data_IF_777576689692
#
_entry.id   IF_777576689692
#
_cell.length_a   1.000
_cell.length_b   1.000
_cell.length_c   1.000
_cell.angle_alpha   90.00
_cell.angle_beta   90.00
_cell.angle_gamma   90.00
#
_symmetry.space_group_name_H-M   'P 1'
#
loop_
_entity.id
_entity.type
_entity.pdbx_description
1 polymer ?
#
# COMPACT_ATOMS: atom_id res chain seq x y z
N UNK A 1 -18.67 -0.46 -29.74
CA UNK A 1 -17.34 -0.80 -29.42
C UNK A 1 -16.54 -0.53 -30.44
N UNK A 2 -15.30 -0.11 -29.72
CA UNK A 2 -13.72 0.54 -30.84
C UNK A 2 -13.10 -0.83 -30.41
N UNK A 3 -12.33 -1.14 -31.72
CA UNK A 3 -11.64 -2.38 -32.16
C UNK A 3 -10.19 -1.77 -31.13
N UNK A 4 -9.66 -2.99 -30.37
CA UNK A 4 -8.55 -3.34 -29.30
C UNK A 4 -7.25 -2.37 -29.99
N UNK A 5 -6.70 -1.51 -29.87
CA UNK A 5 -5.59 -0.54 -30.23
C UNK A 5 -4.55 -1.99 -29.74
N UNK A 6 -3.73 -2.25 -31.36
CA UNK A 6 -2.70 -3.44 -30.99
C UNK A 6 -1.61 -2.60 -30.04
N UNK A 7 -0.74 -3.75 -29.35
CA UNK A 7 0.40 -2.82 -28.21
C UNK A 7 1.50 -2.11 -29.47
N UNK A 8 1.54 -1.36 -29.17
CA UNK A 8 3.10 -0.42 -29.98
C UNK A 8 3.80 -0.68 -29.31
N UNK A 9 4.21 -1.33 -27.90
CA UNK A 9 6.08 -1.63 -27.34
C UNK A 9 6.26 -2.65 -28.78
N UNK A 10 7.65 -2.30 -28.74
CA UNK A 10 8.80 -3.22 -29.80
C UNK A 10 8.56 -4.73 -28.87
N UNK A 11 8.61 -5.47 -30.09
CA UNK A 11 8.70 -7.14 -29.93
C UNK A 11 10.26 -8.11 -29.66
N UNK A 12 9.88 -8.69 -28.82
CA UNK A 12 11.48 -9.39 -28.95
C UNK A 12 11.12 -10.60 -29.20
N UNK A 13 12.14 -11.48 -29.62
CA UNK A 13 11.85 -12.69 -29.51
C UNK A 13 13.15 -13.71 -28.90
N UNK A 14 13.11 -15.02 -28.26
CA UNK A 14 14.02 -15.45 -27.07
C UNK A 14 13.97 -16.68 -28.14
N UNK A 15 15.31 -17.22 -27.82
CA UNK A 15 15.21 -18.91 -28.22
C UNK A 15 14.20 -20.05 -27.37
N UNK A 16 14.85 -19.84 -25.85
CA UNK A 16 14.51 -20.17 -24.90
C UNK A 16 14.22 -19.52 -23.94
N UNK A 17 13.52 -19.82 -22.63
CA UNK A 17 13.01 -19.11 -21.26
C UNK A 17 14.03 -18.59 -20.51
N UNK A 18 14.89 -19.28 -20.38
CA UNK A 18 16.51 -18.76 -19.50
C UNK A 18 16.91 -17.69 -20.41
N UNK A 19 17.39 -17.68 -21.74
CA UNK A 19 17.66 -16.43 -22.68
C UNK A 19 16.74 -15.17 -22.44
N UNK A 20 15.46 -15.49 -22.06
CA UNK A 20 14.40 -14.70 -22.36
C UNK A 20 14.89 -14.33 -20.49
N UNK A 21 14.64 -14.44 -19.63
CA UNK A 21 15.13 -14.33 -18.12
C UNK A 21 15.95 -13.69 -17.47
N UNK A 22 17.17 -14.05 -18.60
CA UNK A 22 18.74 -12.98 -18.42
C UNK A 22 18.83 -12.01 -19.17
N UNK A 23 17.76 -11.47 -20.06
CA UNK A 23 17.74 -10.30 -20.83
C UNK A 23 17.36 -9.43 -20.27
N UNK A 24 15.70 -10.03 -19.46
CA UNK A 24 15.51 -9.12 -18.44
C UNK A 24 16.10 -8.72 -17.75
N UNK A 25 16.63 -9.47 -16.78
CA UNK A 25 17.91 -9.06 -15.92
C UNK A 25 18.78 -8.10 -16.21
N UNK A 26 19.48 -8.01 -17.39
CA UNK A 26 20.11 -7.55 -18.01
C UNK A 26 19.54 -6.26 -18.33
N UNK A 27 18.94 -6.07 -18.95
CA UNK A 27 18.05 -4.56 -18.94
C UNK A 27 17.82 -4.03 -17.73
N UNK A 28 17.63 -4.69 -16.56
CA UNK A 28 17.06 -3.98 -15.56
C UNK A 28 15.66 -3.74 -15.21
N UNK A 29 14.82 -4.51 -16.00
CA UNK A 29 13.10 -4.96 -16.24
C UNK A 29 12.77 -5.45 -15.27
N UNK A 30 13.61 -6.30 -14.23
CA UNK A 30 12.79 -7.17 -13.32
C UNK A 30 13.74 -6.68 -11.83
N UNK A 31 12.58 -6.75 -10.86
CA UNK A 31 12.89 -6.94 -9.62
C UNK A 31 14.01 -7.60 -8.97
N UNK A 32 14.50 -8.36 -9.50
CA UNK A 32 15.50 -9.45 -9.11
C UNK A 32 15.19 -10.74 -9.48
N UNK A 33 13.46 -11.10 -9.03
CA UNK A 33 12.95 -12.30 -9.17
C UNK A 33 12.36 -12.56 -10.62
N UNK A 34 12.57 -13.83 -10.95
CA UNK A 34 11.90 -14.39 -12.54
C UNK A 34 10.81 -13.80 -12.87
N UNK A 35 10.40 -13.78 -13.95
CA UNK A 35 9.25 -13.02 -14.41
C UNK A 35 8.35 -14.11 -15.24
N UNK A 36 7.15 -13.55 -15.24
CA UNK A 36 6.09 -14.50 -16.23
C UNK A 36 6.40 -13.77 -17.90
N UNK A 37 6.56 -13.90 -18.29
CA UNK A 37 6.52 -14.01 -20.21
C UNK A 37 5.31 -12.40 -20.65
N UNK A 38 6.07 -11.64 -20.92
CA UNK A 38 4.95 -10.64 -21.23
C UNK A 38 4.63 -10.45 -22.57
N UNK A 39 3.75 -11.90 -22.93
CA UNK A 39 3.32 -12.54 -24.64
C UNK A 39 2.37 -10.78 -24.93
N UNK A 40 2.12 -11.05 -26.06
CA UNK A 40 1.17 -10.21 -26.54
C UNK A 40 -0.30 -10.48 -26.40
N UNK A 41 -0.73 -12.18 -26.33
CA UNK A 41 -1.98 -12.49 -25.62
C UNK A 41 -1.77 -11.98 -24.21
N UNK A 42 -1.12 -12.35 -23.94
CA UNK A 42 -1.53 -12.19 -22.69
C UNK A 42 -1.45 -10.14 -22.01
N UNK A 43 -1.06 -9.74 -22.63
CA UNK A 43 -0.94 -8.22 -22.44
C UNK A 43 -2.25 -7.81 -23.02
N UNK A 44 -3.00 -8.19 -24.18
CA UNK A 44 -4.11 -8.23 -24.92
C UNK A 44 -5.13 -8.61 -23.53
N UNK A 45 -5.06 -9.57 -23.10
CA UNK A 45 -6.43 -10.09 -22.27
C UNK A 45 -6.24 -9.55 -21.03
N UNK A 46 -5.46 -8.81 -20.43
CA UNK A 46 -5.47 -8.05 -19.65
C UNK A 46 -5.97 -6.02 -19.75
N UNK A 47 -5.59 -5.77 -21.01
CA UNK A 47 -6.22 -4.59 -21.58
C UNK A 47 -7.53 -4.86 -21.32
N UNK A 48 -7.84 -6.20 -22.46
CA UNK A 48 -9.58 -6.20 -22.77
C UNK A 48 -10.21 -6.74 -21.43
N UNK A 49 -9.69 -6.84 -20.58
CA UNK A 49 -10.41 -7.54 -19.42
C UNK A 49 -10.98 -6.10 -18.58
N UNK A 50 -10.28 -4.90 -18.66
CA UNK A 50 -10.32 -4.21 -18.03
C UNK A 50 -10.88 -2.66 -19.19
N UNK A 51 -11.42 -3.17 -20.67
CA UNK A 51 -11.81 -2.71 -21.71
C UNK A 51 -11.04 -1.35 -21.92
N UNK A 52 -9.50 -1.43 -21.93
CA UNK A 52 -8.26 -0.13 -22.03
C UNK A 52 -8.09 -0.25 -23.72
N UNK A 53 -7.91 0.64 -24.28
CA UNK A 53 -7.42 0.21 -25.09
C UNK A 53 -5.38 0.46 -24.80
N UNK A 54 -4.71 0.40 -25.90
CA UNK A 54 -3.06 -0.34 -25.78
C UNK A 54 -2.39 1.13 -24.97
N UNK A 55 -3.02 2.12 -25.89
CA UNK A 55 -2.64 3.84 -25.37
C UNK A 55 -3.32 4.38 -24.83
N UNK A 56 -4.04 4.35 -23.77
CA UNK A 56 -4.73 4.89 -23.04
C UNK A 56 -3.67 5.27 -21.97
N UNK A 57 -3.81 6.69 -21.44
CA UNK A 57 -3.31 7.30 -20.59
C UNK A 57 -3.76 7.22 -19.16
N UNK A 58 -3.10 6.55 -18.42
CA UNK A 58 -3.20 6.43 -16.79
C UNK A 58 -3.05 7.46 -16.48
N UNK A 59 -1.60 8.59 -16.98
CA UNK A 59 -1.97 9.21 -15.87
C UNK A 59 0.01 9.91 -16.54
N UNK A 60 0.06 11.09 -15.82
CA UNK A 60 1.54 11.25 -16.25
C UNK A 60 1.92 11.77 -14.32
N UNK A 61 3.24 10.96 -14.29
CA UNK A 61 4.03 11.54 -13.48
C UNK A 61 4.60 13.08 -13.49
N UNK A 62 4.11 13.68 -12.11
CA UNK A 62 3.93 15.52 -12.19
C UNK A 62 5.35 15.62 -12.25
N UNK A 63 6.30 15.46 -11.90
CA UNK A 63 7.57 15.82 -11.29
C UNK A 63 8.86 15.70 -12.83
N UNK A 64 8.91 14.71 -13.37
CA UNK A 64 9.71 13.92 -14.24
C UNK A 64 9.13 13.86 -15.84
N UNK A 65 7.23 14.28 -15.57
CA UNK A 65 6.82 14.45 -16.82
C UNK A 65 6.62 13.11 -17.87
N UNK A 66 6.96 12.03 -16.89
CA UNK A 66 6.50 10.83 -17.46
C UNK A 66 5.28 10.08 -17.33
N UNK A 67 4.87 9.62 -19.17
CA UNK A 67 3.59 9.28 -19.48
C UNK A 67 3.28 7.61 -18.95
N UNK A 68 2.65 6.96 -18.30
CA UNK A 68 2.07 5.86 -17.72
C UNK A 68 0.40 5.73 -19.15
N UNK A 69 1.17 4.51 -19.90
CA UNK A 69 -0.03 4.06 -20.33
C UNK A 69 -0.55 2.61 -20.31
N UNK A 70 -1.46 2.02 -20.69
CA UNK A 70 -2.53 1.38 -20.03
C UNK A 70 -1.52 -0.17 -20.37
N UNK A 71 -1.08 -0.44 -21.81
CA UNK A 71 -0.26 -0.93 -22.39
C UNK A 71 1.18 -1.36 -21.59
N UNK A 72 1.95 -0.43 -20.81
CA UNK A 72 3.07 -0.62 -20.11
C UNK A 72 2.99 -0.89 -18.90
N UNK A 73 1.30 -0.98 -18.11
CA UNK A 73 1.04 -1.05 -16.97
C UNK A 73 0.05 -2.94 -17.07
N UNK A 74 -0.08 -3.21 -18.39
CA UNK A 74 -0.22 -4.73 -18.34
C UNK A 74 0.98 -5.63 -18.83
N UNK A 75 2.27 -4.90 -19.79
CA UNK A 75 3.03 -5.67 -19.59
C UNK A 75 3.94 -6.01 -18.00
N UNK A 76 3.76 -4.92 -17.36
CA UNK A 76 4.60 -5.16 -15.84
C UNK A 76 3.49 -5.91 -15.04
N UNK A 77 2.14 -6.08 -15.35
CA UNK A 77 1.38 -6.60 -14.25
C UNK A 77 1.19 -8.23 -14.89
N UNK A 78 1.85 -8.41 -16.30
CA UNK A 78 1.89 -9.77 -16.60
C UNK A 78 3.12 -10.17 -16.37
N UNK A 79 4.11 -9.51 -16.16
CA UNK A 79 5.46 -10.01 -15.49
C UNK A 79 5.46 -10.34 -14.38
N UNK A 80 4.58 -9.35 -13.45
CA UNK A 80 4.60 -9.77 -12.02
C UNK A 80 4.08 -11.11 -11.53
N UNK A 81 2.80 -11.87 -12.91
CA UNK A 81 2.01 -12.84 -12.33
C UNK A 81 0.87 -12.64 -12.33
N UNK A 82 0.31 -11.49 -12.16
CA UNK A 82 -1.06 -11.16 -12.76
C UNK A 82 -1.95 -11.92 -13.48
N UNK A 83 -3.16 -12.29 -12.81
CA UNK A 83 -3.70 -12.94 -13.96
C UNK A 83 -4.62 -11.35 -14.54
N UNK A 84 -5.36 -11.49 -15.81
CA UNK A 84 -6.21 -10.36 -16.36
C UNK A 84 -6.86 -10.08 -15.54
N UNK A 85 -7.66 -10.84 -14.76
CA UNK A 85 -8.63 -10.21 -13.80
C UNK A 85 -8.37 -9.19 -12.76
N UNK A 86 -7.21 -9.59 -12.35
CA UNK A 86 -5.67 -8.65 -11.28
C UNK A 86 -5.79 -7.26 -11.63
N UNK A 87 -5.61 -6.94 -13.13
CA UNK A 87 -5.36 -6.14 -13.63
C UNK A 87 -6.35 -4.57 -13.09
N UNK A 88 -6.97 -4.18 -13.67
CA UNK A 88 -8.40 -3.60 -13.05
C UNK A 88 -7.69 -2.83 -11.12
N UNK A 89 -7.06 -3.26 -10.73
CA UNK A 89 -6.87 -2.74 -9.46
C UNK A 89 -5.25 -2.70 -9.69
N UNK A 90 -4.50 -3.19 -9.83
CA UNK A 90 -3.27 -2.46 -11.03
C UNK A 90 -3.74 -1.36 -11.37
N UNK A 91 -4.07 -1.13 -12.20
CA UNK A 91 -4.50 -0.01 -12.91
C UNK A 91 -5.13 1.36 -12.08
N UNK A 92 -5.89 1.18 -10.77
CA UNK A 92 -6.61 1.73 -9.97
C UNK A 92 -5.20 1.96 -8.66
N UNK A 93 -4.31 1.08 -8.51
CA UNK A 93 -3.19 1.64 -7.55
C UNK A 93 -2.27 2.90 -8.51
N UNK A 94 -2.06 2.41 -9.86
CA UNK A 94 -1.04 3.93 -10.13
C UNK A 94 -1.85 4.71 -10.41
N UNK A 95 -3.10 4.65 -10.47
CA UNK A 95 -4.13 5.95 -10.39
C UNK A 95 -3.80 6.82 -9.26
N UNK A 96 -3.98 6.06 -8.44
CA UNK A 96 -4.50 6.76 -6.72
C UNK A 96 -2.72 7.33 -6.57
N UNK A 97 -1.95 6.55 -6.93
CA UNK A 97 -0.39 7.05 -6.43
C UNK A 97 -0.22 8.26 -7.23
N UNK A 98 -0.45 8.56 -8.63
CA UNK A 98 -0.49 9.57 -9.49
C UNK A 98 -0.95 10.72 -8.95
N UNK A 99 -2.67 10.94 -7.75
CA UNK A 99 -2.77 11.81 -6.98
C UNK A 99 -1.98 12.70 -6.76
N UNK A 100 -1.90 13.93 -6.61
CA UNK A 100 -0.92 14.79 -5.77
C UNK A 100 -0.67 14.76 -4.24
N UNK A 101 -1.49 14.45 -3.81
CA UNK A 101 -1.49 14.26 -2.01
C UNK A 101 -0.66 12.97 -1.81
N UNK A 102 -0.87 12.18 -2.22
CA UNK A 102 0.39 10.89 -2.66
C UNK A 102 1.64 11.62 -2.55
N UNK A 103 2.16 12.41 -3.23
CA UNK A 103 3.49 12.43 -3.51
C UNK A 103 4.51 11.99 -3.87
N UNK A 104 3.78 11.36 -4.70
CA UNK A 104 4.65 9.67 -5.36
C UNK A 104 6.19 10.47 -5.50
N UNK A 105 6.68 11.40 -6.04
CA UNK A 105 8.26 11.49 -6.28
C UNK A 105 8.73 11.66 -5.15
N UNK A 106 8.48 12.41 -4.14
CA UNK A 106 8.90 11.82 -2.88
C UNK A 106 8.83 10.78 -2.15
N UNK A 107 8.04 10.31 -1.87
CA UNK A 107 8.01 9.11 -1.53
C UNK A 107 9.25 8.09 -2.09
N UNK A 108 9.31 8.21 -3.52
CA UNK A 108 10.26 7.15 -4.14
C UNK A 108 12.04 7.23 -4.24
N UNK A 109 12.00 8.51 -4.29
CA UNK A 109 12.73 9.47 -4.31
C UNK A 109 13.75 9.54 -2.74
N UNK A 110 13.19 9.75 -1.63
CA UNK A 110 13.13 10.05 -0.49
C UNK A 110 14.21 8.63 0.10
N UNK A 111 15.43 8.90 1.02
CA UNK A 111 16.34 8.01 1.48
C UNK A 111 15.72 7.34 3.19
N UNK A 112 14.39 7.26 3.04
CA UNK A 112 13.51 6.62 4.07
C UNK A 112 13.11 5.58 3.87
N UNK A 113 13.01 4.86 2.43
CA UNK A 113 12.66 3.75 1.94
C UNK A 113 11.37 2.81 2.28
N UNK A 114 10.27 4.15 2.07
CA UNK A 114 8.95 3.70 1.94
C UNK A 114 8.64 2.73 1.07
N UNK A 115 7.61 1.98 0.90
CA UNK A 115 6.98 1.26 0.19
C UNK A 115 5.53 1.59 -0.59
N UNK A 116 4.79 1.10 -1.01
CA UNK A 116 3.22 1.49 -1.51
C UNK A 116 2.77 0.35 -0.70
N UNK A 117 1.66 1.03 0.41
CA UNK A 117 0.85 -0.14 1.07
C UNK A 117 -0.60 0.22 -0.19
N UNK A 118 -0.90 -1.09 -0.75
CA UNK A 118 -2.15 -1.30 -1.86
C UNK A 118 -2.98 -1.72 -0.80
N UNK A 119 -4.46 -1.12 -0.35
CA UNK A 119 -5.10 -1.97 0.79
C UNK A 119 -6.32 -2.30 -0.80
N UNK A 120 -7.20 -3.13 -0.78
CA UNK A 120 -8.48 -3.48 -1.65
C UNK A 120 -9.50 -3.71 -0.64
N UNK A 121 -10.65 -3.27 -1.20
CA UNK A 121 -11.70 -3.37 -0.60
C UNK A 121 -12.70 -3.59 -1.60
N UNK A 122 -14.29 -4.37 -1.04
CA UNK A 122 -15.26 -4.74 -2.32
C UNK A 122 -15.27 -5.47 -2.66
N UNK A 123 -16.31 -6.11 -3.82
CA UNK A 123 -16.65 -7.58 -4.02
C UNK A 123 -15.63 -8.23 -4.92
N UNK A 124 -14.48 -6.98 -5.54
CA UNK A 124 -13.28 -7.66 -6.20
C UNK A 124 -12.38 -8.36 -5.64
N UNK A 125 -12.35 -8.52 -4.53
CA UNK A 125 -11.62 -9.38 -3.80
C UNK A 125 -11.94 -10.44 -4.11
N UNK A 126 -13.16 -10.84 -4.05
CA UNK A 126 -13.35 -12.02 -3.87
C UNK A 126 -13.24 -12.79 -5.73
N UNK A 127 -13.58 -12.00 -6.56
CA UNK A 127 -13.67 -12.22 -7.54
C UNK A 127 -12.46 -12.61 -8.50
N UNK A 128 -11.08 -11.96 -7.57
CA UNK A 128 -9.85 -12.28 -8.01
C UNK A 128 -9.45 -12.83 -6.80
N UNK A 129 -9.78 -13.22 -6.04
CA UNK A 129 -9.32 -14.83 -5.43
C UNK A 129 -8.58 -13.78 -3.86
N UNK A 130 -8.48 -12.70 -3.55
CA UNK A 130 -7.64 -12.35 -2.20
C UNK A 130 -8.16 -12.85 -1.37
N UNK A 131 -6.94 -13.05 -0.08
CA UNK A 131 -7.43 -13.47 1.32
C UNK A 131 -7.24 -12.23 2.18
N UNK A 132 -8.13 -11.88 3.05
CA UNK A 132 -8.13 -11.02 3.90
C UNK A 132 -7.52 -12.10 5.17
N UNK A 133 -7.27 -13.65 5.51
CA UNK A 133 -7.14 -14.10 6.75
C UNK A 133 -5.85 -14.22 6.98
N UNK A 134 -5.15 -15.44 6.72
CA UNK A 134 -4.15 -15.81 7.41
C UNK A 134 -2.89 -15.13 6.48
N UNK A 135 -1.30 -14.61 7.17
CA UNK A 135 -0.80 -14.32 6.40
C UNK A 135 -1.00 -12.86 5.51
N UNK A 136 -2.36 -11.91 6.23
CA UNK A 136 -3.02 -10.94 5.42
C UNK A 136 -1.67 -10.07 4.61
N UNK A 137 -0.85 -9.54 5.84
CA UNK A 137 0.42 -9.13 5.55
C UNK A 137 1.73 -9.53 4.61
N UNK A 138 1.41 -10.73 4.48
CA UNK A 138 2.11 -11.37 3.66
C UNK A 138 1.86 -12.34 2.63
N UNK A 139 2.13 -13.43 2.17
CA UNK A 139 2.04 -14.09 0.77
C UNK A 139 0.94 -14.98 1.18
N UNK A 140 -0.62 -14.23 1.11
CA UNK A 140 -1.85 -14.37 1.58
C UNK A 140 -2.34 -15.75 0.32
N UNK A 141 -1.81 -14.84 -0.83
CA UNK A 141 -2.52 -15.66 -2.04
C UNK A 141 -1.73 -14.85 -3.25
N UNK A 142 -1.93 -15.26 -4.86
CA UNK A 142 -1.84 -15.20 -5.66
C UNK A 142 -1.85 -13.48 -6.14
N UNK A 143 -3.25 -13.48 -6.04
CA UNK A 143 -3.54 -11.67 -6.26
C UNK A 143 -2.92 -10.64 -5.65
N UNK A 144 -2.73 -10.24 -4.07
CA UNK A 144 -2.13 -9.65 -3.00
C UNK A 144 -0.49 -9.73 -3.52
N UNK A 145 -0.11 -10.83 -3.83
CA UNK A 145 1.51 -11.13 -4.07
C UNK A 145 1.87 -10.32 -5.47
N UNK A 146 0.60 -10.72 -6.54
CA UNK A 146 1.20 -10.06 -7.65
C UNK A 146 0.88 -8.81 -7.81
N UNK A 147 0.13 -8.40 -7.03
CA UNK A 147 -0.70 -7.13 -7.37
C UNK A 147 0.06 -5.77 -7.31
N UNK A 148 0.70 -6.15 -5.75
CA UNK A 148 1.85 -5.38 -4.58
C UNK A 148 3.29 -5.19 -5.90
N UNK A 149 3.57 -6.19 -6.46
CA UNK A 149 4.68 -6.91 -7.07
C UNK A 149 4.49 -6.14 -8.69
N UNK A 150 3.41 -5.93 -9.12
CA UNK A 150 3.33 -5.01 -10.69
C UNK A 150 3.78 -3.95 -9.70
N UNK A 151 2.84 -3.30 -8.83
CA UNK A 151 3.18 -1.89 -8.76
C UNK A 151 4.67 -1.46 -8.56
N UNK A 152 5.34 -2.48 -7.85
CA UNK A 152 6.94 -2.21 -7.56
C UNK A 152 7.34 -2.49 -9.44
N UNK A 153 6.94 -3.29 -9.83
CA UNK A 153 8.01 -3.33 -11.37
C UNK A 153 7.33 -1.93 -12.51
N UNK A 154 5.83 -1.48 -12.12
CA UNK A 154 5.54 0.05 -13.01
C UNK A 154 7.08 1.09 -12.39
N UNK A 155 6.76 1.03 -11.06
CA UNK A 155 7.72 2.23 -10.58
C UNK A 155 9.40 1.99 -10.78
N UNK A 156 9.79 0.41 -10.61
CA UNK A 156 10.92 0.77 -11.64
C UNK A 156 11.45 0.67 -12.92
N UNK A 157 10.02 -0.35 -13.99
CA UNK A 157 10.31 0.01 -15.09
C UNK A 157 9.85 1.66 -15.61
N UNK A 158 8.44 2.19 -15.19
CA UNK A 158 8.20 3.24 -15.82
C UNK A 158 8.80 4.21 -15.56
N UNK A 159 8.90 4.66 -14.14
CA UNK A 159 9.23 5.59 -13.37
C UNK A 159 10.70 5.76 -12.97
N UNK A 160 11.58 4.35 -13.72
CA UNK A 160 13.24 4.44 -13.28
C UNK A 160 13.65 4.60 -11.89
N UNK A 161 12.28 4.26 -10.64
CA UNK A 161 12.95 4.10 -9.55
C UNK A 161 13.78 2.85 -9.11
N UNK A 162 14.93 2.77 -9.27
CA UNK A 162 15.63 1.83 -9.61
C UNK A 162 17.02 2.43 -8.49
N UNK A 163 16.80 1.48 -7.53
CA UNK A 163 18.18 1.41 -6.16
C UNK A 163 19.56 2.27 -6.87
N UNK A 164 19.60 3.34 -5.89
CA UNK A 164 21.29 4.24 -6.13
C UNK A 164 21.03 5.06 -7.35
N UNK A 165 19.71 5.11 -7.89
CA UNK A 165 19.53 6.30 -9.11
C UNK A 165 18.37 6.91 -8.08
N UNK A 166 17.07 6.67 -8.90
CA UNK A 166 15.75 7.55 -8.13
C UNK A 166 15.86 6.86 -6.39
N UNK A 167 15.82 6.07 -6.50
CA UNK A 167 15.99 5.11 -4.78
C UNK A 167 16.63 5.64 -4.42
N UNK A 168 16.38 6.24 -3.16
CA UNK A 168 17.76 6.82 -3.04
C UNK A 168 17.55 5.72 -0.92
N UNK A 169 16.67 5.06 -1.12
CA UNK A 169 16.33 4.50 0.25
C UNK A 169 17.78 3.84 1.02
N UNK A 170 18.08 4.11 1.94
CA UNK A 170 19.46 3.50 2.91
C UNK A 170 19.31 2.28 3.08
N UNK A 171 18.12 1.84 3.72
CA UNK A 171 17.90 0.16 3.55
C UNK A 171 16.24 -0.35 3.19
N UNK A 172 15.47 0.26 2.74
CA UNK A 172 14.06 -0.61 2.54
C UNK A 172 13.16 -1.20 3.36
N UNK A 173 12.73 -1.93 3.05
CA UNK A 173 11.97 -3.35 3.73
C UNK A 173 11.34 -4.11 2.69
N UNK A 174 11.31 -5.71 2.99
CA UNK A 174 10.71 -6.43 2.42
C UNK A 174 9.16 -5.73 1.38
N UNK A 175 8.34 -5.25 1.85
CA UNK A 175 7.24 -4.38 1.53
C UNK A 175 7.40 -3.94 -0.04
N UNK A 176 8.81 -3.15 -0.45
CA UNK A 176 8.98 -2.84 -1.35
C UNK A 176 8.94 -3.76 -2.66
N UNK A 177 9.08 -5.02 -2.63
CA UNK A 177 9.06 -6.37 -3.53
C UNK A 177 7.63 -6.20 -3.34
N UNK A 178 6.35 -6.63 -2.76
CA UNK A 178 4.83 -7.00 -2.81
C UNK A 178 4.06 -6.07 -1.59
N UNK A 179 3.53 -5.26 -1.23
CA UNK A 179 2.99 -4.80 -0.10
C UNK A 179 1.42 -4.34 -0.29
N UNK A 180 0.65 -5.42 -0.62
CA UNK A 180 -0.94 -5.62 -1.03
C UNK A 180 -1.96 -6.21 -0.31
N UNK A 181 -2.64 -6.03 0.57
CA UNK A 181 -3.94 -6.77 1.47
C UNK A 181 -5.21 -6.19 1.23
N UNK A 182 -5.89 -7.28 1.57
CA UNK A 182 -7.03 -7.86 1.67
C UNK A 182 -8.04 -6.76 3.12
N UNK A 183 -8.95 -6.05 2.49
CA UNK A 183 -9.79 -6.02 4.08
C UNK A 183 -10.35 -7.29 4.51
N UNK A 184 -10.76 -7.77 5.66
CA UNK A 184 -12.22 -8.57 5.59
C UNK A 184 -13.32 -7.97 6.23
N UNK A 185 -14.19 -8.15 5.32
CA UNK A 185 -15.69 -6.74 5.08
C UNK A 185 -16.73 -7.93 6.09
N UNK A 186 -16.16 -9.58 5.55
CA UNK A 186 -17.21 -10.07 6.08
C UNK A 186 -17.47 -10.42 7.82
N UNK A 187 -16.65 -10.69 8.34
CA UNK A 187 -16.38 -10.93 9.75
C UNK A 187 -16.29 -9.87 10.46
N UNK A 188 -16.96 -8.32 10.29
CA UNK A 188 -16.99 -7.37 11.45
C UNK A 188 -17.56 -6.60 11.20
N UNK A 189 -18.89 -5.97 12.18
CA UNK A 189 -19.59 -5.05 11.89
C UNK A 189 -19.02 -3.46 11.66
N UNK A 190 -18.09 -3.75 11.17
CA UNK A 190 -17.10 -2.20 11.08
C UNK A 190 -17.25 -2.08 9.25
N UNK A 191 -17.71 -0.69 8.75
CA UNK A 191 -17.67 -0.35 7.52
C UNK A 191 -16.33 -0.69 6.97
N UNK A 192 -16.10 -0.90 5.94
CA UNK A 192 -14.86 -1.69 4.83
C UNK A 192 -14.23 -0.03 4.74
N UNK A 193 -12.89 0.58 4.85
CA UNK A 193 -12.30 1.31 4.92
C UNK A 193 -12.62 2.17 3.09
N UNK A 194 -12.81 1.22 2.75
CA UNK A 194 -13.48 2.28 0.85
C UNK A 194 -14.39 2.88 1.67
N UNK A 195 -15.30 2.05 2.33
CA UNK A 195 -17.29 2.59 2.77
C UNK A 195 -16.89 3.99 2.98
N UNK A 196 -16.01 4.15 3.88
CA UNK A 196 -15.93 5.11 5.19
C UNK A 196 -15.50 6.45 4.07
N UNK A 197 -14.23 6.12 3.58
CA UNK A 197 -14.16 7.20 2.44
C UNK A 197 -14.71 7.50 1.38
N UNK A 198 -15.49 6.90 0.70
CA UNK A 198 -16.34 7.05 -0.40
C UNK A 198 -17.34 7.13 -0.04
N UNK A 199 -18.37 6.65 1.24
CA UNK A 199 -19.80 6.49 1.63
C UNK A 199 -20.42 5.60 0.68
N UNK A 200 -19.71 4.69 0.18
CA UNK A 200 -20.32 3.26 -0.70
C UNK A 200 -20.21 2.45 -0.30
N UNK A 201 -20.74 1.68 0.38
CA UNK A 201 -20.48 0.20 1.26
C UNK A 201 -20.16 -1.06 0.32
N UNK A 202 -20.61 -0.94 -0.77
CA UNK A 202 -20.83 -2.18 -2.16
C UNK A 202 -19.00 -1.80 -2.96
N UNK A 203 -18.83 -0.51 -2.97
CA UNK A 203 -17.47 -0.23 -3.69
C UNK A 203 -16.74 -1.16 -3.73
N UNK A 204 -16.37 -1.89 -4.80
CA UNK A 204 -14.47 -1.87 -4.84
C UNK A 204 -13.80 -1.10 -5.28
N UNK A 205 -12.68 -0.60 -4.24
CA UNK A 205 -11.82 0.07 -4.43
C UNK A 205 -10.28 -0.07 -3.89
N UNK A 206 -9.26 0.73 -3.97
CA UNK A 206 -8.10 0.84 -3.72
C UNK A 206 -7.70 1.73 -2.96
N UNK A 207 -7.37 1.87 -1.89
CA UNK A 207 -6.28 2.50 -1.29
C UNK A 207 -4.93 2.43 -1.06
N UNK A 208 -4.17 3.61 -1.24
CA UNK A 208 -2.43 3.20 -1.38
C UNK A 208 -2.21 4.24 -0.29
N UNK A 209 -1.44 4.15 0.24
CA UNK A 209 -0.53 4.69 1.35
C UNK A 209 1.13 4.91 1.22
N UNK A 210 1.77 5.24 0.85
CA UNK A 210 3.25 5.57 1.53
C UNK A 210 3.52 5.30 3.03
N UNK A 211 4.40 4.05 2.79
CA UNK A 211 4.29 3.01 4.05
C UNK A 211 5.61 2.71 4.10
N UNK A 212 5.51 2.49 5.74
CA UNK A 212 7.21 1.89 6.29
C UNK A 212 6.59 0.39 6.48
N UNK A 213 7.29 -0.63 6.47
CA UNK A 213 7.19 -1.71 6.50
C UNK A 213 6.38 -2.12 8.02
N UNK A 214 5.60 -3.04 8.03
CA UNK A 214 4.47 -3.30 9.32
C UNK A 214 5.24 -3.85 10.40
N UNK A 215 4.81 -3.12 11.58
CA UNK A 215 5.59 -3.64 12.75
C UNK A 215 4.41 -4.48 13.51
N UNK A 216 4.68 -5.43 13.63
CA UNK A 216 3.90 -6.81 14.43
C UNK A 216 3.82 -6.65 15.73
N UNK A 217 2.51 -6.57 16.66
CA UNK A 217 2.67 -6.29 17.81
C UNK A 217 1.61 -7.59 18.56
N UNK A 218 1.80 -7.89 19.92
CA UNK A 218 0.59 -8.78 20.42
C UNK A 218 0.17 -8.68 21.55
N UNK A 219 -1.37 -8.61 21.86
CA UNK A 219 -1.64 -8.53 23.12
C UNK A 219 -3.12 -9.31 23.46
N UNK A 220 -2.95 -9.92 24.21
CA UNK A 220 -3.85 -11.64 24.56
C UNK A 220 -3.94 -11.41 26.30
N UNK A 221 -3.80 -10.25 26.83
CA UNK A 221 -3.75 -10.05 27.99
C UNK A 221 -4.73 -9.71 28.96
N UNK A 222 -5.75 -8.90 27.73
CA UNK A 222 -6.77 -8.20 28.48
C UNK A 222 -8.23 -8.47 26.82
N UNK A 223 -9.27 -8.02 27.73
CA UNK A 223 -10.22 -7.50 26.85
C UNK A 223 -10.87 -6.15 26.24
N UNK A 224 -9.85 -5.41 27.34
CA UNK A 224 -10.54 -4.19 27.24
C UNK A 224 -9.84 -2.70 25.75
N UNK A 225 -10.98 -2.91 25.22
CA UNK A 225 -10.37 -2.21 24.25
C UNK A 225 -9.15 -1.24 23.89
N UNK A 226 -9.61 -0.05 25.45
CA UNK A 226 -8.74 0.66 25.86
C UNK A 226 -7.40 0.16 25.52
N UNK A 227 -6.96 -0.92 26.45
CA UNK A 227 -5.81 -1.31 26.85
C UNK A 227 -5.60 -2.19 26.05
N UNK A 228 -6.14 -2.68 24.89
CA UNK A 228 -5.39 -3.43 23.24
C UNK A 228 -5.08 -2.23 22.58
N UNK A 229 -5.38 -1.15 22.90
CA UNK A 229 -5.05 0.13 21.86
C UNK A 229 -3.51 0.99 22.26
N UNK A 230 -3.60 0.46 23.74
CA UNK A 230 -2.28 1.19 24.10
C UNK A 230 -0.81 0.59 24.10
N UNK A 231 -1.07 -0.78 23.36
CA UNK A 231 -0.08 -1.83 22.57
C UNK A 231 0.31 -0.78 21.32
N UNK A 232 -0.69 -0.63 20.49
CA UNK A 232 -0.89 0.09 18.92
C UNK A 232 -0.22 1.35 19.58
N UNK A 233 -0.88 2.13 20.19
CA UNK A 233 -0.57 3.51 20.54
C UNK A 233 1.04 3.81 21.25
N UNK A 234 1.79 2.40 22.27
CA UNK A 234 2.79 2.19 22.85
C UNK A 234 3.97 2.03 20.84
N UNK A 235 3.15 1.47 20.14
CA UNK A 235 4.84 1.56 18.54
C UNK A 235 4.49 2.88 18.08
N UNK A 236 3.20 3.45 17.63
CA UNK A 236 3.03 4.64 17.37
C UNK A 236 3.81 5.74 18.05
N UNK A 237 4.01 5.29 19.52
CA UNK A 237 5.16 6.49 20.08
C UNK A 237 6.33 6.35 20.05
N UNK A 238 6.83 5.16 20.07
CA UNK A 238 8.19 4.23 19.52
C UNK A 238 8.96 4.28 18.28
N UNK A 239 8.10 4.92 16.85
CA UNK A 239 7.95 5.09 15.38
C UNK A 239 8.70 6.37 15.85
N UNK A 240 7.52 7.53 16.39
CA UNK A 240 8.08 9.00 16.68
C UNK A 240 9.44 9.39 17.20
N UNK A 241 9.55 8.40 18.39
CA UNK A 241 11.05 9.19 18.86
C UNK A 241 11.98 8.09 18.06
N UNK A 242 12.00 7.37 16.82
CA UNK A 242 13.08 6.86 16.31
C UNK A 242 13.04 6.77 15.50
N UNK A 243 12.22 7.63 14.52
CA UNK A 243 12.20 7.49 13.06
C UNK A 243 11.57 8.87 12.64
N UNK A 244 10.20 9.06 12.97
CA UNK A 244 10.04 10.55 12.96
C UNK A 244 8.87 11.50 13.76
N UNK A 245 8.79 12.26 14.26
CA UNK A 245 8.04 13.21 14.89
C UNK A 245 7.15 13.81 13.89
N UNK A 246 6.50 13.74 13.13
CA UNK A 246 6.05 14.11 12.08
C UNK A 246 4.87 13.86 11.92
N UNK A 247 3.66 14.28 12.02
CA UNK A 247 2.49 13.15 11.99
C UNK A 247 2.31 12.97 10.07
N UNK A 248 1.17 11.83 10.42
CA UNK A 248 1.05 11.03 8.99
C UNK A 248 -0.37 10.20 9.18
N UNK A 249 -0.39 10.07 7.78
CA UNK A 249 -1.16 8.64 7.84
C UNK A 249 -0.79 7.25 8.39
N UNK A 250 -0.93 6.85 9.84
CA UNK A 250 -0.59 5.63 9.91
C UNK A 250 -1.59 4.80 9.63
N UNK A 251 -1.52 3.46 9.66
CA UNK A 251 -2.29 2.17 9.36
C UNK A 251 -2.15 1.17 9.99
N UNK A 252 -3.27 0.59 11.04
CA UNK A 252 -3.29 -0.29 12.18
C UNK A 252 -4.11 -1.43 11.23
N UNK A 253 -3.32 -3.12 11.82
CA UNK A 253 -4.05 -3.74 10.83
C UNK A 253 -4.75 -4.64 12.52
N UNK A 254 -6.18 -5.21 12.38
CA UNK A 254 -6.64 -5.89 14.15
C UNK A 254 -7.19 -6.82 13.34
N UNK A 255 -6.47 -7.81 14.15
CA UNK A 255 -7.31 -9.26 13.21
C UNK A 255 -8.70 -9.83 13.94
N UNK A 256 -9.45 -10.71 13.68
CA UNK A 256 -10.47 -11.16 14.40
C UNK A 256 -10.62 -11.04 16.06
N UNK A 257 -9.51 -11.77 16.19
CA UNK A 257 -9.53 -12.16 18.00
C UNK A 257 -9.44 -10.84 18.78
N UNK A 258 -8.65 -9.76 18.12
CA UNK A 258 -8.65 -8.59 18.98
C UNK A 258 -10.25 -7.87 18.73
N UNK A 259 -10.72 -7.45 17.07
CA UNK A 259 -11.60 -7.20 17.06
C UNK A 259 -12.96 -7.54 17.71
N UNK A 260 -12.85 -8.88 18.12
CA UNK A 260 -14.17 -9.31 18.57
C UNK A 260 -14.02 -8.82 20.05
N UNK A 261 -12.93 -8.44 20.95
CA UNK A 261 -13.21 -7.58 22.01
C UNK A 261 -13.58 -6.27 21.57
N UNK A 262 -13.59 -5.55 20.84
CA UNK A 262 -14.17 -3.91 20.21
C UNK A 262 -15.68 -4.31 20.02
N UNK A 263 -15.91 -5.02 19.14
CA UNK A 263 -17.14 -5.36 18.87
C UNK A 263 -18.16 -5.67 20.09
N UNK A 264 -17.68 -6.97 21.22
CA UNK A 264 -18.41 -6.89 22.35
C UNK A 264 -18.59 -5.53 22.93
N UNK A 265 -17.44 -4.56 23.08
CA UNK A 265 -17.25 -3.62 24.05
C UNK A 265 -18.39 -2.14 22.77
N UNK A 266 -18.86 -2.55 21.77
CA UNK A 266 -19.74 -1.37 21.23
C UNK A 266 -18.85 -0.72 20.14
N UNK A 267 -17.36 -0.22 20.40
CA UNK A 267 -16.48 0.06 19.48
C UNK A 267 -16.39 0.36 18.73
N UNK A 268 -16.59 1.54 17.89
CA UNK A 268 -16.25 1.48 16.16
C UNK A 268 -14.97 1.98 15.31
N UNK A 269 -14.33 2.36 14.28
CA UNK A 269 -13.22 2.27 13.98
C UNK A 269 -13.24 3.43 14.13
N UNK A 270 -14.27 4.64 14.46
CA UNK A 270 -14.12 6.18 14.76
C UNK A 270 -13.36 6.24 16.59
N UNK A 271 -14.39 5.46 17.23
CA UNK A 271 -13.60 5.18 18.43
C UNK A 271 -12.15 4.81 18.72
N UNK A 272 -11.80 4.10 17.99
CA UNK A 272 -10.63 3.40 17.57
C UNK A 272 -9.80 4.69 17.10
N UNK A 273 -9.97 5.67 16.23
CA UNK A 273 -9.04 6.04 15.64
C UNK A 273 -9.20 7.69 16.78
N UNK A 274 -10.58 7.87 17.22
CA UNK A 274 -10.25 8.97 18.53
C UNK A 274 -9.32 8.31 19.40
N UNK A 275 -9.44 7.43 19.68
CA UNK A 275 -8.60 7.31 21.33
C UNK A 275 -7.00 6.85 20.70
N UNK A 276 -6.16 6.96 19.55
CA UNK A 276 -5.26 6.71 18.69
C UNK A 276 -4.35 8.34 18.86
N UNK A 277 -5.59 8.86 18.05
CA UNK A 277 -5.39 10.24 18.14
C UNK A 277 -5.07 11.29 19.16
N UNK A 278 -5.93 11.34 20.26
CA UNK A 278 -5.61 11.37 21.58
C UNK A 278 -4.01 10.55 22.72
N UNK A 279 -3.90 9.92 22.45
CA UNK A 279 -3.12 9.41 22.92
C UNK A 279 -1.66 8.59 22.27
N UNK A 280 -1.52 8.79 20.56
CA UNK A 280 -0.74 8.67 20.29
C UNK A 280 0.47 10.21 20.22
N UNK A 281 1.03 10.40 21.20
CA UNK A 281 1.56 11.94 21.41
C UNK A 281 2.91 11.58 22.16
N UNK A 282 3.80 12.11 21.94
CA UNK A 282 5.41 12.45 22.62
C UNK A 282 5.86 13.56 22.96
N UNK A 283 6.25 14.10 23.97
CA UNK A 283 7.24 15.55 24.27
C UNK A 283 8.87 14.87 23.51
N UNK A 284 8.89 16.06 22.65
CA UNK A 284 10.12 15.91 22.11
C UNK A 284 11.39 15.90 23.05
N UNK A 285 11.74 16.56 24.25
CA UNK A 285 12.30 15.85 25.13
C UNK A 285 12.47 14.13 25.14
N UNK A 286 11.61 13.02 24.97
CA UNK A 286 11.93 12.15 25.07
C UNK A 286 12.57 11.38 24.04
N UNK A 287 13.51 12.44 22.78
CA UNK A 287 14.51 11.72 22.02
C UNK A 287 15.61 12.10 22.78
N UNK A 288 15.59 12.49 24.00
CA UNK A 288 16.86 12.16 24.79
C UNK A 288 17.16 10.88 25.31
N UNK A 289 16.11 10.31 25.65
CA UNK A 289 16.16 8.62 25.72
C UNK A 289 16.52 7.92 24.85
N UNK A 290 16.42 7.88 23.74
CA UNK A 290 16.91 7.18 22.21
C UNK A 290 18.26 7.77 21.76
N UNK A 291 18.60 8.57 22.21
CA UNK A 291 20.59 9.17 21.97
C UNK A 291 19.83 10.35 21.00
N UNK A 292 19.16 10.86 21.10
CA UNK A 292 18.86 12.28 19.92
C UNK A 292 18.97 13.39 21.07
N UNK A 293 19.75 13.19 22.05
CA UNK A 293 19.92 15.14 23.38
C UNK A 293 20.05 16.16 22.06
N UNK A 294 21.08 16.12 21.11
CA UNK A 294 21.43 17.02 20.69
C UNK A 294 20.39 17.78 19.90
N UNK A 295 19.05 16.78 19.14
CA UNK A 295 18.06 17.49 18.61
C UNK A 295 16.66 17.69 19.13
N UNK A 296 17.17 17.21 20.55
CA UNK A 296 15.83 18.29 21.85
C UNK A 296 15.46 19.98 21.73
N UNK A 297 16.78 20.89 21.48
CA UNK A 297 16.89 21.85 21.90
C UNK A 297 16.28 22.54 23.00
N UNK A 298 15.48 24.06 22.73
CA UNK A 298 14.28 24.65 23.27
C UNK A 298 13.04 24.34 23.21
N UNK A 299 13.15 23.27 22.51
CA UNK A 299 11.36 22.67 22.07
C UNK A 299 11.09 21.15 22.64
N UNK A 300 11.94 21.01 23.80
CA UNK A 300 12.04 19.85 24.66
C UNK A 300 10.35 19.61 25.35
N UNK A 301 9.89 20.40 25.60
CA UNK A 301 8.70 20.56 26.66
C UNK A 301 7.16 20.40 25.39
N UNK A 302 7.09 20.77 24.01
CA UNK A 302 6.82 20.73 23.29
C UNK A 302 6.07 19.14 22.83
N UNK A 303 5.15 19.30 22.49
CA UNK A 303 4.69 17.71 22.12
C UNK A 303 3.81 17.54 20.88
N UNK A 304 4.20 16.89 20.22
CA UNK A 304 4.07 16.22 18.95
C UNK A 304 2.82 15.09 19.04
N UNK A 305 1.55 15.26 17.86
CA UNK A 305 0.79 14.23 17.74
C UNK A 305 1.32 13.14 16.65
N UNK A 306 1.05 11.73 16.71
CA UNK A 306 1.05 11.14 15.45
C UNK A 306 0.14 10.92 14.72
N UNK A 307 -0.94 11.71 14.72
CA UNK A 307 -1.68 12.27 13.55
C UNK A 307 -2.15 13.65 13.69
N UNK A 308 -2.60 14.49 12.25
CA UNK A 308 -3.05 15.67 12.32
C UNK A 308 -4.76 15.62 12.56
N UNK A 309 -4.88 14.50 12.31
CA UNK A 309 -6.66 14.59 12.76
C UNK A 309 -7.13 13.11 13.27
N UNK A 310 -7.86 12.63 13.55
CA UNK A 310 -8.48 11.18 13.72
C UNK A 310 -8.52 10.10 12.44
N UNK A 311 -9.10 10.68 10.93
CA UNK A 311 -8.82 10.67 10.11
C UNK A 311 -7.70 9.90 9.19
N UNK A 312 -6.78 10.46 9.83
CA UNK A 312 -4.98 9.83 9.47
C UNK A 312 -4.92 8.92 9.62
N UNK A 313 -5.73 7.94 10.64
CA UNK A 313 -5.07 6.69 10.94
C UNK A 313 -6.62 5.84 10.45
N UNK A 314 -5.75 5.01 9.38
CA UNK A 314 -6.29 3.93 8.34
C UNK A 314 -6.65 2.77 9.48
N UNK A 315 -7.77 2.20 9.79
CA UNK A 315 -8.45 1.01 10.44
C UNK A 315 -8.70 -0.11 9.59
N UNK A 316 -7.80 -0.78 9.43
CA UNK A 316 -7.93 -1.75 8.50
C UNK A 316 -8.52 -3.36 9.43
N UNK A 317 -9.19 -3.92 9.04
CA UNK A 317 -9.70 -5.26 9.49
C UNK A 317 -9.45 -6.55 8.76
N UNK A 318 -8.17 -7.28 9.64
CA UNK A 318 -7.00 -8.18 8.00
C UNK A 318 -6.54 -9.34 8.97
N UNK A 319 -6.50 -10.58 8.92
CA UNK A 319 -5.74 -11.50 10.20
C UNK A 319 -6.76 -12.72 10.10
N UNK A 320 -5.38 -13.81 10.23
CA UNK A 320 -6.61 -14.78 10.70
C UNK A 320 -6.47 -15.12 11.93
N UNK A 321 -8.07 -15.72 12.22
CA UNK A 321 -8.70 -16.05 13.42
C UNK A 321 -7.89 -16.03 14.52
N UNK A 322 -6.82 -16.68 14.64
CA UNK A 322 -6.11 -17.06 15.90
C UNK A 322 -4.70 -16.23 16.47
N UNK A 323 -4.65 -16.01 17.68
CA UNK A 323 -3.71 -15.02 18.04
C UNK A 323 -3.91 -13.70 18.67
N UNK A 324 -3.64 -13.15 19.17
CA UNK A 324 -3.88 -11.42 19.69
C UNK A 324 -2.69 -10.73 18.65
N UNK A 325 -2.64 -10.85 17.51
CA UNK A 325 -1.01 -10.48 16.56
C UNK A 325 -2.05 -9.35 15.88
N UNK A 326 -1.32 -8.04 16.13
CA UNK A 326 -1.97 -7.04 15.27
C UNK A 326 -0.48 -6.33 14.75
N UNK A 327 -1.19 -5.31 13.88
CA UNK A 327 0.18 -4.47 13.56
C UNK A 327 -0.05 -2.97 13.33
N UNK A 328 1.42 -1.99 13.65
CA UNK A 328 1.35 -0.57 13.06
C UNK A 328 1.85 -0.52 11.95
N UNK A 329 1.55 0.00 10.83
CA UNK A 329 2.25 0.38 9.44
C UNK A 329 2.41 1.71 9.90
N UNK A 330 3.60 2.17 10.18
CA UNK A 330 3.45 3.61 9.95
C UNK A 330 4.08 4.36 8.77
N UNK A 331 3.99 5.43 8.59
CA UNK A 331 3.63 6.79 7.27
C UNK A 331 5.25 6.61 7.26
N UNK A 332 5.40 7.24 5.76
CA UNK A 332 6.44 7.78 4.97
C UNK A 332 6.67 9.20 5.41
N UNK A 333 8.11 9.83 5.69
CA UNK A 333 8.47 11.21 6.13
C UNK A 333 8.27 11.99 6.04
N UNK A 334 6.85 11.99 4.52
CA UNK A 334 5.94 13.52 3.94
C UNK A 334 4.96 13.72 4.93
N UNK A 335 4.89 15.16 5.69
CA UNK A 335 3.89 14.95 6.79
C UNK A 335 2.81 15.15 5.30
N UNK A 336 2.83 16.09 4.41
CA UNK A 336 1.81 16.19 3.50
C UNK A 336 1.19 14.95 2.60
N UNK A 337 2.09 13.88 2.67
CA UNK A 337 1.78 12.87 2.02
C UNK A 337 0.30 12.75 2.84
N UNK A 338 -0.79 12.03 1.60
CA UNK A 338 -1.94 11.22 1.83
C UNK A 338 -2.25 10.09 1.95
N UNK A 339 -2.75 9.42 2.50
CA UNK A 339 -3.33 7.65 1.68
C UNK A 339 -4.59 8.39 0.54
N UNK A 340 -4.43 7.84 -0.73
CA UNK A 340 -5.44 8.13 -1.80
C UNK A 340 -6.41 6.90 -1.83
N UNK A 341 -8.04 7.07 -1.84
CA UNK A 341 -8.93 5.93 -2.46
C UNK A 341 -9.63 6.33 -3.43
N UNK A 342 -9.62 4.96 -4.64
CA UNK A 342 -10.11 5.71 -5.70
C UNK A 342 -10.76 4.09 -5.93
N UNK A 343 -12.23 4.37 -6.25
CA UNK A 343 -13.03 2.80 -7.23
C UNK A 343 -12.41 2.51 -8.02
N UNK A 344 -12.49 1.04 -7.95
CA UNK A 344 -11.92 0.01 -9.32
C UNK A 344 -12.64 0.64 -10.61
N UNK A 345 -12.22 0.75 -11.63
CA UNK A 345 -12.78 1.25 -13.22
C UNK A 345 -13.76 2.57 -12.78
N UNK A 346 -12.93 3.33 -11.63
CA UNK A 346 -13.64 4.96 -12.09
C UNK A 346 -12.40 5.91 -12.86
N UNK A 347 -13.04 6.43 -14.26
CA UNK A 347 -11.94 7.37 -14.44
C UNK A 347 -11.94 9.13 -13.57
N UNK A 348 -10.96 8.88 -13.29
CA UNK A 348 -10.36 10.30 -12.42
C UNK A 348 -10.73 11.75 -13.39
N UNK A 349 -11.09 11.73 -14.59
CA UNK A 349 -11.52 12.83 -15.36
C UNK A 349 -12.72 12.46 -16.44
N UNK A 350 -13.41 11.55 -15.86
CA UNK A 350 -14.54 11.29 -17.25
C UNK A 350 -15.98 12.33 -16.41
#
# INVERSE_FOLDING_TARGET
MVAPSLPHSNRLSFDDGVALQEHFHAQGWTDGLPIVPPTTDAVAACLDWAALPADHLIGVEPVRGRAITAEKVAINSVMAGCLPSHFPVVVTAVTAMLAEPFLLHGATASTGGCGVLVVVNGPIRHEIGMSSGFNAVGPSDRASTCIGRAVRLVLGNLLEVRPGEIDRSTLGHPGKISFCIAEDEEQTPWASLAAERIGDPYVSAVTVMAAMGPRQLMNEWTTEPAEILDTFVAEIKANMRHYSIWAGNYAVVIPPQLRAHFDTAGWSKADVREYVFEHARIRRGEWAGVGKRSAVGEKGEHTYAALTEPDDLLVIAAGGPAGGFGAVIPPWLGTTSRAITVPVGACIDC
#
